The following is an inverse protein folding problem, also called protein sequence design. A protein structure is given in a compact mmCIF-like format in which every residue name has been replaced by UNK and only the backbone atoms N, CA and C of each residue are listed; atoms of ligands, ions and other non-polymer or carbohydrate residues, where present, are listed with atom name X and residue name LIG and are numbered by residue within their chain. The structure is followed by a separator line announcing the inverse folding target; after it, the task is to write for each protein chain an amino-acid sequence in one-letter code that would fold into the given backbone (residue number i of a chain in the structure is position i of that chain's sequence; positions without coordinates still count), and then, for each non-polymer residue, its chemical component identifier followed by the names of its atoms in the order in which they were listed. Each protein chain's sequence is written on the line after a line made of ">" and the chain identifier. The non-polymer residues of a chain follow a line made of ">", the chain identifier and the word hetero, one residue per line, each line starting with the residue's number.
data_IF_866630655349
#
_entry.id   IF_866630655349
#
_cell.length_a   1.000
_cell.length_b   1.000
_cell.length_c   1.000
_cell.angle_alpha   90.00
_cell.angle_beta   90.00
_cell.angle_gamma   90.00
#
_symmetry.space_group_name_H-M   'P 1'
#
loop_
_entity.id
_entity.type
_entity.pdbx_description
1 polymer ?
#
# COMPACT_ATOMS: atom_id res chain seq x y z
N UNK A 1 11.07 56.94 -29.93
CA UNK A 1 12.16 56.10 -30.63
C UNK A 1 13.53 55.75 -29.13
N UNK A 2 12.71 55.13 -28.40
CA UNK A 2 12.85 53.52 -27.97
C UNK A 2 14.09 52.97 -28.32
N UNK A 3 14.94 52.86 -26.99
CA UNK A 3 15.94 52.19 -26.84
C UNK A 3 15.74 51.01 -26.36
N UNK A 4 15.82 49.85 -27.11
CA UNK A 4 15.29 48.26 -26.64
C UNK A 4 16.64 48.20 -26.29
N UNK A 5 17.10 47.43 -24.69
CA UNK A 5 18.31 46.74 -23.88
C UNK A 5 17.67 45.03 -24.63
N UNK A 6 18.43 44.55 -25.07
CA UNK A 6 18.72 42.70 -24.56
C UNK A 6 18.48 42.27 -23.63
N UNK A 7 17.99 41.07 -23.30
CA UNK A 7 17.71 40.54 -22.16
C UNK A 7 18.43 39.28 -22.17
N UNK A 8 19.45 39.25 -21.50
CA UNK A 8 20.30 38.40 -20.72
C UNK A 8 19.35 36.76 -20.41
N UNK A 9 19.96 36.00 -20.89
CA UNK A 9 19.16 34.23 -20.63
C UNK A 9 19.92 34.06 -19.06
N UNK A 10 19.41 33.56 -18.61
CA UNK A 10 19.76 33.19 -17.19
C UNK A 10 20.40 31.70 -17.53
N UNK A 11 21.66 31.45 -17.08
CA UNK A 11 22.12 30.39 -16.57
C UNK A 11 21.55 29.00 -16.44
N UNK A 12 21.95 28.13 -16.82
CA UNK A 12 21.30 26.41 -16.60
C UNK A 12 22.24 26.24 -14.90
N UNK A 13 21.51 25.90 -13.56
CA UNK A 13 21.87 25.65 -12.75
C UNK A 13 22.05 23.90 -12.62
N UNK A 14 22.64 23.25 -12.58
CA UNK A 14 22.64 21.23 -12.44
C UNK A 14 22.21 21.11 -11.30
N UNK A 15 21.23 20.60 -11.73
CA UNK A 15 20.70 20.15 -10.56
C UNK A 15 21.62 18.85 -10.03
N UNK A 16 22.48 18.22 -9.29
CA UNK A 16 22.63 16.99 -8.62
C UNK A 16 21.69 16.00 -8.23
N UNK A 17 20.93 15.05 -8.69
CA UNK A 17 19.42 14.52 -7.97
C UNK A 17 20.89 13.13 -8.04
N UNK A 18 21.14 13.06 -6.06
CA UNK A 18 21.59 11.60 -5.86
C UNK A 18 20.49 11.35 -5.32
N UNK A 19 20.06 10.27 -5.10
CA UNK A 19 19.13 9.87 -3.48
C UNK A 19 17.31 9.17 -4.25
N UNK A 20 17.54 8.50 -4.63
CA UNK A 20 15.85 7.35 -4.75
C UNK A 20 16.53 6.45 -6.13
N UNK A 21 17.51 6.27 -6.97
CA UNK A 21 17.91 4.80 -7.89
C UNK A 21 18.97 3.85 -7.16
N UNK A 22 19.46 3.73 -5.79
CA UNK A 22 19.39 2.85 -5.60
C UNK A 22 19.08 1.27 -4.86
N UNK A 23 17.97 1.17 -5.35
CA UNK A 23 16.65 0.52 -5.02
C UNK A 23 16.35 -0.83 -5.71
N UNK A 24 16.89 -0.35 -6.53
CA UNK A 24 16.60 -1.93 -7.93
C UNK A 24 17.17 -2.65 -8.65
N UNK A 25 18.67 -3.03 -7.44
CA UNK A 25 19.25 -4.40 -7.65
C UNK A 25 19.23 -5.26 -6.54
N UNK A 26 18.52 -6.32 -6.30
CA UNK A 26 19.57 -7.25 -6.34
C UNK A 26 18.13 -8.20 -5.49
N UNK A 27 17.03 -8.96 -5.91
CA UNK A 27 16.11 -10.07 -5.52
C UNK A 27 16.15 -10.84 -6.56
N UNK A 28 17.56 -11.47 -7.22
CA UNK A 28 17.24 -12.96 -8.25
C UNK A 28 18.10 -13.89 -7.81
N UNK A 29 17.46 -14.96 -7.05
CA UNK A 29 17.94 -16.22 -6.69
C UNK A 29 17.18 -16.72 -5.50
N UNK A 30 17.04 -17.79 -5.47
CA UNK A 30 17.05 -18.87 -3.62
C UNK A 30 15.82 -18.87 -3.23
N UNK A 31 15.40 -20.19 -2.91
CA UNK A 31 13.93 -20.42 -2.44
C UNK A 31 14.55 -20.25 -1.03
N UNK A 32 13.16 -19.51 0.11
CA UNK A 32 13.48 -19.65 1.60
C UNK A 32 12.62 -18.85 1.36
N UNK A 33 10.74 -19.57 2.21
CA UNK A 33 9.92 -18.52 3.18
C UNK A 33 10.27 -16.83 2.31
N UNK A 34 9.68 -16.68 0.77
CA UNK A 34 9.81 -15.45 0.94
C UNK A 34 8.21 -14.18 1.26
N UNK A 35 9.16 -13.68 2.57
CA UNK A 35 7.63 -12.97 3.33
C UNK A 35 7.64 -11.79 2.15
N UNK A 36 5.95 -11.58 2.03
CA UNK A 36 5.98 -10.58 1.38
C UNK A 36 6.72 -9.34 1.62
N UNK A 37 6.89 -8.79 0.63
CA UNK A 37 7.51 -7.54 0.89
C UNK A 37 6.81 -6.32 1.66
N UNK A 38 5.69 -6.41 1.00
CA UNK A 38 4.45 -5.61 1.91
C UNK A 38 4.48 -5.60 3.57
N UNK A 39 4.56 -6.77 3.67
CA UNK A 39 4.88 -7.00 5.11
C UNK A 39 5.59 -6.36 6.22
N UNK A 40 5.05 -5.90 7.13
CA UNK A 40 5.81 -5.31 8.55
C UNK A 40 6.55 -6.41 9.06
N UNK A 41 7.96 -5.25 9.69
CA UNK A 41 8.38 -6.62 10.68
C UNK A 41 8.04 -5.88 11.82
N UNK A 42 8.46 -6.91 12.85
CA UNK A 42 8.15 -6.54 14.77
C UNK A 42 9.23 -5.25 14.71
N UNK A 43 10.46 -4.86 14.09
CA UNK A 43 11.24 -4.13 14.39
C UNK A 43 10.83 -2.23 13.82
N UNK A 44 9.79 -2.34 12.92
CA UNK A 44 9.52 -1.92 12.58
C UNK A 44 8.38 -1.36 12.98
N UNK A 45 8.08 0.40 13.57
CA UNK A 45 7.55 0.93 14.73
C UNK A 45 7.10 2.24 13.79
N UNK A 46 5.72 2.07 13.83
CA UNK A 46 4.87 3.77 14.26
C UNK A 46 5.77 4.70 14.92
N UNK A 47 6.21 5.46 14.58
CA UNK A 47 6.55 7.00 15.96
C UNK A 47 5.10 7.40 15.99
N UNK A 48 4.86 7.88 16.97
CA UNK A 48 4.77 8.90 18.29
C UNK A 48 5.07 9.89 18.06
N UNK A 49 4.38 11.02 16.81
CA UNK A 49 4.76 12.25 16.78
C UNK A 49 3.70 13.28 17.15
N UNK A 50 3.92 14.28 17.63
CA UNK A 50 3.19 15.23 18.09
C UNK A 50 2.30 15.97 16.67
N UNK A 51 0.84 16.24 16.98
CA UNK A 51 0.43 16.82 15.32
C UNK A 51 0.50 18.12 15.97
N UNK A 52 -0.21 19.26 14.46
CA UNK A 52 -0.85 20.25 14.91
C UNK A 52 -1.25 20.75 13.86
N UNK A 53 -2.59 21.91 13.89
CA UNK A 53 -3.26 22.31 12.90
C UNK A 53 -2.47 23.36 12.88
N UNK A 54 -2.40 23.44 11.38
CA UNK A 54 -0.94 24.55 9.92
C UNK A 54 -2.26 25.72 9.81
N UNK A 55 -1.68 26.93 9.59
CA UNK A 55 -2.22 27.79 8.85
C UNK A 55 -3.19 27.71 7.92
N UNK A 56 -3.09 27.13 7.37
CA UNK A 56 -4.11 26.53 6.05
C UNK A 56 -5.26 25.52 6.50
N UNK A 57 -5.11 25.46 7.59
CA UNK A 57 -6.06 24.49 8.29
C UNK A 57 -5.93 23.04 8.52
N UNK A 58 -4.48 22.21 7.38
CA UNK A 58 -4.43 20.84 7.77
C UNK A 58 -3.57 20.43 8.72
N UNK A 59 -3.89 18.99 8.98
CA UNK A 59 -2.86 18.48 10.07
C UNK A 59 -1.26 18.64 9.35
N UNK A 60 -0.13 18.73 10.31
CA UNK A 60 1.26 19.08 9.81
C UNK A 60 1.92 18.31 11.50
N UNK A 61 3.28 17.87 11.07
CA UNK A 61 4.16 17.49 12.16
C UNK A 61 4.88 18.94 12.61
N UNK A 62 5.06 19.19 14.09
CA UNK A 62 6.25 20.49 14.22
C UNK A 62 7.57 20.57 13.33
N UNK A 63 7.92 19.46 13.29
CA UNK A 63 9.49 18.96 12.04
C UNK A 63 9.17 18.39 10.95
N UNK A 64 7.93 18.84 10.15
CA UNK A 64 7.71 18.50 9.17
C UNK A 64 8.67 18.32 7.68
N UNK A 65 9.06 17.44 7.61
CA UNK A 65 9.73 17.38 6.26
C UNK A 65 8.70 16.64 5.04
N UNK A 66 9.45 17.10 4.14
CA UNK A 66 9.18 16.71 2.48
C UNK A 66 8.58 15.55 2.39
N UNK A 67 9.41 14.48 2.73
CA UNK A 67 8.92 12.88 3.05
C UNK A 67 7.95 12.27 4.02
N UNK A 68 7.26 13.66 4.47
CA UNK A 68 6.32 12.87 5.55
C UNK A 68 4.69 13.22 4.18
N UNK A 69 4.97 13.82 3.34
CA UNK A 69 3.68 14.39 2.60
C UNK A 69 3.76 13.28 1.22
N UNK A 70 2.74 12.47 0.78
CA UNK A 70 2.92 12.27 -0.33
C UNK A 70 3.18 13.28 -1.58
N UNK A 71 2.65 13.23 -2.89
CA UNK A 71 2.72 14.02 -4.17
C UNK A 71 1.57 14.64 -4.38
N UNK A 72 0.99 13.80 -3.86
CA UNK A 72 -0.97 14.65 -3.50
C UNK A 72 -1.14 15.06 -2.21
N UNK A 73 0.13 15.78 -1.28
CA UNK A 73 -0.17 16.70 -0.28
C UNK A 73 -0.54 15.83 1.19
N UNK A 74 -0.94 14.23 1.11
CA UNK A 74 -1.51 13.56 2.18
C UNK A 74 -0.17 13.56 3.35
N UNK A 75 -0.81 13.76 4.68
CA UNK A 75 0.51 13.20 5.39
C UNK A 75 0.84 11.92 5.74
N UNK A 76 1.65 11.28 5.72
CA UNK A 76 1.72 10.06 6.27
C UNK A 76 2.55 9.87 8.17
N UNK A 77 2.17 8.82 8.34
CA UNK A 77 2.54 8.26 10.04
C UNK A 77 3.86 7.86 9.21
N UNK A 78 4.90 8.19 10.40
CA UNK A 78 6.36 8.20 10.50
C UNK A 78 6.54 6.65 10.75
N UNK A 79 7.51 6.07 10.11
CA UNK A 79 7.98 4.82 10.87
C UNK A 79 9.08 4.24 10.99
N UNK A 80 9.65 3.57 11.96
CA UNK A 80 11.24 3.35 11.98
C UNK A 80 11.54 2.33 11.16
N UNK A 81 12.67 3.51 10.34
CA UNK A 81 13.27 2.86 9.24
C UNK A 81 14.01 1.02 10.04
N UNK A 82 14.26 -0.14 9.91
CA UNK A 82 15.45 -1.28 10.10
C UNK A 82 16.07 -2.05 8.89
N UNK A 83 17.00 -0.92 8.77
CA UNK A 83 18.12 -1.02 7.55
C UNK A 83 18.95 -2.48 7.48
N UNK A 84 18.93 -2.82 9.00
CA UNK A 84 19.45 -4.02 8.82
C UNK A 84 18.90 -5.45 8.71
N UNK A 85 17.49 -5.18 8.60
CA UNK A 85 15.95 -6.70 8.38
C UNK A 85 15.57 -7.19 9.79
N UNK A 86 16.28 -6.71 10.82
CA UNK A 86 16.00 -7.55 12.01
C UNK A 86 14.11 -7.82 11.90
N UNK A 87 13.70 -8.39 12.96
CA UNK A 87 12.80 -8.42 13.85
C UNK A 87 11.77 -9.67 12.93
N UNK A 88 10.79 -10.20 13.33
CA UNK A 88 9.60 -11.26 12.95
C UNK A 88 8.83 -10.09 11.63
N UNK A 89 8.54 -10.79 10.95
CA UNK A 89 7.50 -10.61 10.11
C UNK A 89 6.20 -10.64 10.41
N UNK A 90 5.58 -9.57 10.68
CA UNK A 90 4.05 -9.48 11.00
C UNK A 90 3.22 -9.41 9.60
N UNK A 91 1.93 -10.08 9.37
CA UNK A 91 1.37 -10.60 8.42
C UNK A 91 -0.11 -9.26 8.88
N UNK A 92 0.22 -8.93 10.01
CA UNK A 92 -1.53 -8.09 10.74
C UNK A 92 -1.10 -6.64 10.15
N UNK A 93 -0.28 -5.96 9.42
CA UNK A 93 -0.14 -4.90 9.27
C UNK A 93 0.68 -4.50 7.84
N UNK A 94 0.09 -4.03 6.69
CA UNK A 94 1.55 -3.40 6.36
C UNK A 94 2.41 -2.42 6.87
N UNK A 95 3.89 -2.39 6.06
CA UNK A 95 4.46 -1.49 6.12
C UNK A 95 4.41 0.44 5.33
N UNK A 96 4.11 0.59 5.70
CA UNK A 96 3.05 1.86 5.34
C UNK A 96 3.83 2.73 3.83
N UNK A 97 5.53 2.89 4.52
CA UNK A 97 5.77 3.20 2.49
C UNK A 97 6.05 2.23 1.99
N UNK A 98 5.82 1.25 2.05
CA UNK A 98 5.97 0.04 1.05
C UNK A 98 4.74 -0.51 0.57
N UNK A 99 3.51 -0.37 1.03
CA UNK A 99 2.03 -0.11 0.55
C UNK A 99 2.10 0.80 -0.10
N UNK A 100 2.64 1.83 0.23
CA UNK A 100 2.26 3.46 -0.91
C UNK A 100 3.28 2.91 -2.24
N UNK A 101 4.38 2.90 -1.79
CA UNK A 101 5.27 2.35 -3.42
C UNK A 101 4.88 1.30 -4.37
N UNK A 102 4.17 0.21 -3.25
CA UNK A 102 3.36 -1.06 -4.20
C UNK A 102 2.23 -0.37 -4.85
N UNK A 103 1.10 0.49 -4.01
CA UNK A 103 0.31 1.17 -5.09
C UNK A 103 0.58 1.96 -5.64
N UNK A 104 1.53 3.18 -5.80
CA UNK A 104 1.58 4.25 -7.05
C UNK A 104 2.33 3.52 -7.68
N UNK A 105 2.63 2.56 -7.84
CA UNK A 105 4.12 1.88 -8.74
C UNK A 105 2.54 0.97 -9.45
N UNK A 106 1.90 0.40 -9.07
CA UNK A 106 1.56 -0.75 -9.30
C UNK A 106 2.23 -2.30 -9.69
N UNK A 107 2.90 -2.22 -8.11
CA UNK A 107 3.89 -3.29 -8.11
C UNK A 107 3.21 -4.87 -7.85
N UNK A 108 3.63 -5.58 -7.69
CA UNK A 108 3.34 -6.91 -7.13
C UNK A 108 3.72 -7.22 -5.38
N UNK A 109 2.48 -7.01 -4.68
CA UNK A 109 2.70 -6.92 -2.90
C UNK A 109 3.88 -7.34 -2.71
N UNK A 110 4.14 -8.85 -3.56
CA UNK A 110 5.38 -10.28 -2.36
C UNK A 110 7.01 -9.29 -3.31
N UNK A 111 6.82 -9.72 -4.35
CA UNK A 111 8.11 -9.61 -5.21
C UNK A 111 8.28 -8.30 -5.30
N UNK A 112 7.14 -7.57 -5.55
CA UNK A 112 8.05 -6.31 -6.31
C UNK A 112 8.06 -6.31 -7.55
N UNK A 113 7.84 -6.78 -8.62
CA UNK A 113 8.09 -7.34 -9.54
C UNK A 113 6.64 -7.27 -10.35
N UNK A 114 6.93 -7.37 -11.84
CA UNK A 114 5.19 -6.92 -12.33
C UNK A 114 4.09 -7.69 -12.02
N UNK A 115 2.72 -6.61 -11.61
CA UNK A 115 1.93 -7.16 -11.32
C UNK A 115 1.35 -8.63 -12.95
N UNK A 116 0.23 -9.84 -12.21
CA UNK A 116 -0.57 -10.05 -13.20
C UNK A 116 -0.73 -9.38 -13.95
N UNK A 117 -1.14 -9.81 -15.76
CA UNK A 117 -1.49 -9.06 -16.92
C UNK A 117 -2.92 -10.05 -17.21
N UNK A 118 -4.25 -9.77 -17.37
CA UNK A 118 -4.64 -10.89 -18.73
C UNK A 118 -4.65 -10.73 -19.64
N UNK A 119 -4.99 -11.01 -20.35
CA UNK A 119 -5.24 -11.07 -21.83
C UNK A 119 -5.43 -9.71 -22.54
N UNK A 120 -6.11 -9.05 -22.07
CA UNK A 120 -7.16 -7.59 -22.04
C UNK A 120 -6.11 -6.42 -21.42
N UNK A 121 -5.14 -6.99 -20.71
CA UNK A 121 -3.94 -6.13 -20.03
C UNK A 121 -4.46 -5.61 -18.62
N UNK A 122 -5.57 -6.42 -18.14
CA UNK A 122 -5.82 -6.15 -16.73
C UNK A 122 -5.52 -6.41 -15.92
N UNK A 123 -5.01 -5.73 -14.25
CA UNK A 123 -4.22 -6.11 -13.61
C UNK A 123 -5.03 -7.39 -12.98
N UNK A 124 -3.99 -7.86 -12.02
CA UNK A 124 -5.05 -8.69 -10.86
C UNK A 124 -4.46 -8.55 -9.07
N UNK A 125 -5.75 -7.97 -9.16
CA UNK A 125 -6.34 -7.50 -7.44
C UNK A 125 -6.85 -9.26 -6.82
N UNK A 126 -6.30 -9.44 -5.58
CA UNK A 126 -6.62 -10.58 -4.48
C UNK A 126 -7.34 -10.11 -3.59
N UNK A 127 -8.56 -9.89 -3.16
CA UNK A 127 -9.07 -9.07 -2.10
C UNK A 127 -9.17 -10.50 -0.88
N UNK A 128 -8.68 -10.25 0.33
CA UNK A 128 -9.46 -11.16 1.49
C UNK A 128 -10.57 -10.90 1.87
N UNK A 129 -11.80 -11.70 2.66
CA UNK A 129 -12.90 -11.84 2.49
C UNK A 129 -13.87 -11.54 1.79
N UNK A 130 -13.79 -11.84 0.58
CA UNK A 130 -14.48 -12.32 -0.20
C UNK A 130 -15.75 -12.79 -0.69
N UNK A 131 -16.89 -13.24 -1.55
CA UNK A 131 -18.18 -13.15 -1.78
C UNK A 131 -19.02 -12.60 -0.72
N UNK A 132 -19.13 -12.89 0.57
CA UNK A 132 -19.96 -12.68 1.96
C UNK A 132 -20.54 -11.55 1.48
N UNK A 133 -19.04 -10.91 1.76
CA UNK A 133 -19.33 -9.06 1.41
C UNK A 133 -18.92 -8.33 0.15
N UNK A 134 -19.36 -9.09 -1.00
CA UNK A 134 -18.97 -8.43 -1.93
C UNK A 134 -20.03 -9.51 -2.83
N UNK A 135 -20.53 -10.30 -3.01
CA UNK A 135 -21.68 -10.87 -3.73
C UNK A 135 -23.12 -9.69 -3.67
N UNK A 136 -23.46 -10.11 -5.14
CA UNK A 136 -24.38 -8.89 -5.50
C UNK A 136 -23.81 -7.39 -5.56
N UNK A 137 -23.15 -7.44 -4.79
CA UNK A 137 -22.15 -5.54 -5.33
C UNK A 137 -21.67 -5.61 -6.36
N UNK A 138 -22.08 -4.40 -7.35
CA UNK A 138 -21.38 -3.80 -8.34
C UNK A 138 -19.86 -3.30 -7.66
N UNK A 139 -18.90 -4.09 -8.15
CA UNK A 139 -17.41 -4.25 -7.62
C UNK A 139 -16.61 -2.90 -8.44
N UNK A 140 -17.44 -1.89 -9.26
CA UNK A 140 -16.79 -0.95 -9.75
C UNK A 140 -17.25 0.72 -9.14
N UNK A 141 -15.92 0.98 -9.52
CA UNK A 141 -15.31 1.92 -7.77
C UNK A 141 -15.34 1.55 -6.57
N UNK A 142 -14.91 0.38 -6.29
CA UNK A 142 -14.48 -0.47 -4.92
C UNK A 142 -13.42 0.37 -4.76
N UNK A 143 -12.84 0.88 -3.23
CA UNK A 143 -11.69 1.37 -2.84
C UNK A 143 -11.36 0.65 -1.87
N UNK A 144 -9.85 0.43 -2.51
CA UNK A 144 -9.22 -1.12 -1.96
C UNK A 144 -7.70 -0.35 -1.76
N UNK A 145 -6.85 -0.62 -0.82
CA UNK A 145 -5.14 -0.43 -0.37
C UNK A 145 -4.79 -1.88 -0.48
N UNK A 146 -5.30 -2.75 -0.89
CA UNK A 146 -4.05 -4.08 -0.73
C UNK A 146 -4.04 -3.56 -2.35
N UNK A 147 -2.40 -4.07 -2.70
CA UNK A 147 -2.00 -3.69 -3.79
C UNK A 147 -1.91 -5.19 -4.46
N UNK A 148 -1.72 -4.68 -6.18
CA UNK A 148 -1.95 -6.26 -7.03
C UNK A 148 -0.84 -7.34 -6.48
N UNK A 149 -1.21 -8.04 -7.06
CA UNK A 149 -0.05 -9.55 -7.39
C UNK A 149 0.27 -10.01 -8.25
N UNK A 150 1.22 -10.90 -8.76
CA UNK A 150 1.40 -11.85 -9.78
C UNK A 150 0.97 -13.36 -9.28
N UNK A 151 0.46 -13.69 -10.46
CA UNK A 151 0.37 -15.33 -10.17
C UNK A 151 0.95 -16.39 -9.50
N UNK A 152 2.19 -16.02 -9.76
CA UNK A 152 2.78 -17.12 -8.57
C UNK A 152 2.75 -16.53 -7.50
N UNK A 153 3.01 -15.38 -6.86
CA UNK A 153 3.00 -14.84 -5.35
C UNK A 153 1.20 -15.02 -5.12
N UNK A 154 0.77 -15.01 -6.17
CA UNK A 154 -0.88 -15.87 -5.69
C UNK A 154 -1.45 -16.66 -5.45
N UNK A 155 -1.05 -17.77 -5.64
CA UNK A 155 -0.93 -19.08 -5.25
C UNK A 155 -0.34 -19.50 -4.13
N UNK A 156 1.57 -18.76 -4.27
CA UNK A 156 1.94 -18.94 -2.65
C UNK A 156 1.48 -18.08 -1.80
N UNK A 157 0.93 -16.81 -1.66
CA UNK A 157 -0.29 -16.13 -0.20
C UNK A 157 -1.31 -17.04 -0.54
N UNK A 158 -2.12 -17.33 -1.02
CA UNK A 158 -3.35 -18.30 -0.72
C UNK A 158 -2.44 -19.40 -0.04
N UNK A 159 -2.09 -20.06 -0.58
CA UNK A 159 -1.26 -21.11 0.08
C UNK A 159 -0.66 -20.91 1.59
N UNK A 160 0.04 -20.05 1.58
CA UNK A 160 0.40 -19.18 3.15
C UNK A 160 -0.48 -18.69 3.86
N UNK A 161 -1.50 -18.10 3.75
CA UNK A 161 -2.07 -17.25 4.14
C UNK A 161 -3.51 -17.40 4.52
N UNK A 162 -4.35 -17.97 5.90
CA UNK A 162 -5.48 -18.22 6.19
C UNK A 162 -6.84 -17.62 5.91
N UNK A 163 -6.41 -16.23 5.58
CA UNK A 163 -7.14 -15.28 5.37
C UNK A 163 -7.80 -15.29 3.80
N UNK A 164 -6.93 -15.82 3.01
CA UNK A 164 -7.00 -16.15 1.27
C UNK A 164 -8.00 -17.40 1.21
N UNK A 165 -8.57 -17.87 2.51
CA UNK A 165 -9.24 -19.08 2.04
C UNK A 165 -11.36 -18.46 2.01
N UNK A 166 -11.28 -17.04 1.83
CA UNK A 166 -12.26 -16.51 1.88
C UNK A 166 -12.11 -15.19 0.48
N UNK A 167 -10.93 -15.46 -0.61
CA UNK A 167 -10.87 -14.31 -1.30
C UNK A 167 -11.85 -14.35 -2.09
N UNK A 168 -11.36 -13.39 -3.46
CA UNK A 168 -11.87 -12.73 -4.44
C UNK A 168 -10.93 -12.08 -5.83
N UNK A 169 -10.44 -12.99 -6.34
CA UNK A 169 -9.69 -12.73 -7.53
C UNK A 169 -10.34 -11.46 -8.96
N UNK A 170 -9.77 -10.62 -8.68
CA UNK A 170 -10.55 -9.73 -9.87
C UNK A 170 -9.53 -9.00 -11.08
N UNK A 171 -10.01 -9.11 -12.27
CA UNK A 171 -9.19 -8.29 -13.28
C UNK A 171 -9.81 -7.06 -13.04
N UNK A 172 -8.64 -6.34 -13.15
CA UNK A 172 -9.10 -4.18 -12.74
C UNK A 172 -8.41 -3.67 -14.25
N UNK A 173 -8.94 -2.99 -15.09
CA UNK A 173 -8.94 -2.20 -16.04
C UNK A 173 -7.69 -1.05 -15.80
N UNK A 174 -8.72 -0.17 -15.08
CA UNK A 174 -8.17 0.91 -14.05
C UNK A 174 -8.31 1.31 -13.03
N UNK A 175 -6.97 0.69 -12.60
CA UNK A 175 -6.91 0.72 -10.43
C UNK A 175 -6.53 2.52 -10.79
N UNK A 176 -7.82 3.35 -10.87
CA UNK A 176 -7.00 4.99 -10.68
C UNK A 176 -6.21 5.67 -8.95
N UNK A 177 -5.40 6.00 -8.92
CA UNK A 177 -5.28 6.37 -7.16
C UNK A 177 -6.56 7.45 -6.76
N UNK A 178 -7.11 7.00 -5.49
CA UNK A 178 -7.86 8.23 -5.09
C UNK A 178 -7.88 8.66 -4.24
N UNK A 179 -7.31 8.47 -3.10
CA UNK A 179 -6.77 8.54 -1.58
C UNK A 179 -6.24 8.11 -0.93
N UNK A 180 -6.40 8.02 0.23
CA UNK A 180 -5.75 7.30 1.14
C UNK A 180 -6.41 7.00 2.68
N UNK A 181 -5.95 5.90 3.17
CA UNK A 181 -6.84 5.13 4.61
C UNK A 181 -6.09 5.31 5.36
N UNK A 182 -6.59 5.70 6.68
CA UNK A 182 -5.47 6.63 8.00
C UNK A 182 -6.77 7.05 8.98
N UNK A 183 -5.52 7.63 10.11
CA UNK A 183 -6.59 7.92 11.38
C UNK A 183 -6.80 9.64 11.09
N UNK A 184 -8.19 9.52 11.20
CA UNK A 184 -9.23 11.03 11.20
C UNK A 184 -9.03 11.56 12.34
N UNK A 185 -8.86 12.92 12.60
CA UNK A 185 -8.90 13.64 13.44
C UNK A 185 -9.90 14.93 13.64
N UNK A 186 -10.06 15.49 14.14
CA UNK A 186 -10.93 16.34 14.08
C UNK A 186 -10.41 17.55 15.33
N UNK A 187 -10.41 19.11 15.88
CA UNK A 187 -10.27 19.90 16.34
C UNK A 187 -11.63 20.22 17.56
N UNK A 188 -11.77 19.99 18.99
CA UNK A 188 -12.69 20.35 20.05
C UNK A 188 -11.91 21.53 21.08
N UNK A 189 -12.41 21.65 21.71
CA UNK A 189 -12.70 22.36 23.08
C UNK A 189 -10.90 22.60 23.54
N UNK A 190 -10.94 21.16 23.53
CA UNK A 190 -9.22 20.69 24.68
C UNK A 190 -8.44 19.87 23.00
N UNK A 191 -8.72 20.82 21.77
CA UNK A 191 -7.63 20.27 20.79
C UNK A 191 -7.61 18.80 20.20
N UNK A 192 -6.52 19.00 19.35
CA UNK A 192 -7.42 17.57 18.03
C UNK A 192 -7.12 16.48 19.20
N UNK A 193 -8.44 15.21 18.43
CA UNK A 193 -9.12 14.43 19.12
C UNK A 193 -8.82 13.23 17.64
N UNK A 194 -8.93 12.11 17.98
CA UNK A 194 -8.96 10.98 16.87
C UNK A 194 -10.64 10.98 16.94
N UNK A 195 -10.95 10.78 15.39
CA UNK A 195 -12.37 10.28 15.26
C UNK A 195 -12.67 8.85 15.00
N UNK A 196 -11.07 8.07 14.57
CA UNK A 196 -11.16 6.45 14.00
C UNK A 196 -10.38 6.74 12.91
N UNK A 197 -10.16 5.20 12.22
CA UNK A 197 -10.20 4.75 10.92
C UNK A 197 -10.91 5.24 9.56
N UNK A 198 -10.39 5.68 8.80
CA UNK A 198 -11.41 6.08 7.62
C UNK A 198 -10.74 6.78 6.43
N UNK A 199 -10.84 6.89 5.13
CA UNK A 199 -10.59 7.31 3.99
C UNK A 199 -10.99 8.59 3.78
N UNK A 200 -9.62 9.24 3.13
CA UNK A 200 -9.89 10.71 2.67
C UNK A 200 -9.79 10.68 1.18
N UNK A 201 -10.31 11.28 -0.23
CA UNK A 201 -10.28 11.77 -1.14
C UNK A 201 -8.88 12.75 -1.65
N UNK A 202 -8.17 12.54 -2.50
CA UNK A 202 -7.25 12.93 -2.23
C UNK A 202 -7.84 14.51 -3.63
N UNK A 203 -7.03 16.00 -3.61
CA UNK A 203 -7.60 16.94 -3.78
C UNK A 203 -8.83 17.60 -3.00
N UNK A 204 -9.38 16.53 -1.87
CA UNK A 204 -10.87 17.36 -0.74
C UNK A 204 -9.76 18.03 0.24
N UNK A 205 -10.60 19.03 1.02
CA UNK A 205 -10.46 19.33 2.70
C UNK A 205 -10.05 18.36 3.49
N UNK A 206 -11.16 16.80 2.94
CA UNK A 206 -10.67 16.27 4.00
C UNK A 206 -9.38 15.32 4.50
N UNK A 207 -8.65 15.51 2.91
CA UNK A 207 -7.40 15.07 3.44
C UNK A 207 -6.45 15.96 4.05
N UNK A 208 -6.55 17.05 4.49
CA UNK A 208 -5.58 17.13 5.56
C UNK A 208 -6.11 17.18 6.92
N UNK A 209 -7.34 16.55 7.22
CA UNK A 209 -7.63 15.99 8.72
C UNK A 209 -7.07 13.89 8.74
N UNK A 210 -6.19 13.70 7.39
CA UNK A 210 -5.50 12.00 7.64
C UNK A 210 -4.41 12.13 7.92
N UNK A 211 -3.86 10.99 9.22
CA UNK A 211 -2.74 10.87 9.11
C UNK A 211 -2.39 9.57 8.21
N UNK A 212 -1.99 9.51 6.82
CA UNK A 212 -2.00 8.03 5.89
C UNK A 212 -1.18 6.95 6.76
N UNK A 213 -1.99 5.84 6.52
CA UNK A 213 -1.23 4.56 6.51
C UNK A 213 -0.88 3.51 5.18
N UNK A 214 -2.24 4.10 4.51
CA UNK A 214 -2.08 3.33 3.36
C UNK A 214 -2.41 3.99 1.82
N UNK A 215 -1.85 3.66 0.80
CA UNK A 215 -3.02 4.31 -0.40
C UNK A 215 -3.89 3.92 -0.93
N UNK A 216 -5.00 4.43 -1.65
CA UNK A 216 -6.02 3.79 -1.73
C UNK A 216 -6.38 4.06 -3.19
N UNK A 217 -6.48 3.15 -4.26
CA UNK A 217 -7.25 2.96 -5.23
C UNK A 217 -8.49 2.63 -5.33
N UNK A 218 -9.50 3.58 -6.71
CA UNK A 218 -10.49 2.94 -6.97
C UNK A 218 -10.31 1.99 -8.15
N UNK A 219 -11.02 0.71 -8.31
CA UNK A 219 -11.14 -0.37 -8.98
C UNK A 219 -12.29 0.02 -10.16
N UNK A 220 -11.70 0.39 -11.26
CA UNK A 220 -12.90 0.51 -12.40
C UNK A 220 -12.08 0.07 -13.57
N UNK A 221 -13.41 -0.74 -14.33
CA UNK A 221 -13.29 -2.20 -14.98
C UNK A 221 -13.36 -3.12 -14.67
N UNK A 222 -14.05 -3.81 -14.23
CA UNK A 222 -13.67 -4.72 -13.03
C UNK A 222 -14.24 -6.03 -13.04
N UNK A 223 -13.59 -7.19 -13.61
CA UNK A 223 -14.31 -8.19 -13.99
C UNK A 223 -13.90 -9.71 -13.03
N UNK A 224 -15.05 -10.17 -12.27
CA UNK A 224 -14.44 -11.61 -11.24
C UNK A 224 -13.83 -12.49 -12.07
N UNK A 225 -12.54 -12.90 -11.63
CA UNK A 225 -12.33 -14.33 -12.10
C UNK A 225 -12.53 -15.26 -11.36
N UNK A 226 -13.80 -16.16 -11.84
CA UNK A 226 -14.43 -17.46 -10.85
C UNK A 226 -13.72 -18.37 -10.39
N UNK A 227 -13.13 -18.68 -11.46
CA UNK A 227 -11.91 -19.74 -11.48
C UNK A 227 -10.65 -19.91 -11.35
N UNK A 228 -10.08 -18.79 -11.23
CA UNK A 228 -8.90 -18.27 -9.87
C UNK A 228 -9.23 -18.18 -8.66
N UNK A 229 -10.40 -17.37 -8.43
CA UNK A 229 -11.51 -17.40 -6.99
C UNK A 229 -10.89 -18.94 -6.87
N UNK A 230 -11.65 -19.79 -7.59
CA UNK A 230 -11.62 -21.23 -6.87
C UNK A 230 -10.72 -21.67 -6.67
N UNK A 231 -9.91 -21.65 -7.50
CA UNK A 231 -8.21 -22.26 -7.40
C UNK A 231 -7.78 -21.63 -6.24
N UNK A 232 -7.57 -20.28 -5.62
CA UNK A 232 -6.78 -20.01 -4.98
C UNK A 232 -7.66 -20.16 -2.90
N UNK A 233 -8.68 -20.28 -3.45
CA UNK A 233 -9.63 -21.14 -2.62
C UNK A 233 -9.12 -22.50 -2.21
N UNK A 234 -9.00 -23.11 -2.71
CA UNK A 234 -8.64 -24.67 -2.99
C UNK A 234 -7.55 -24.64 -2.14
N UNK A 235 -6.40 -23.91 -3.20
CA UNK A 235 -4.91 -23.94 -2.45
C UNK A 235 -5.25 -23.58 -0.63
N UNK A 236 -5.38 -22.40 -0.06
CA UNK A 236 -5.88 -22.43 1.24
C UNK A 236 -6.56 -23.15 2.14
N UNK A 237 -7.61 -24.17 1.53
CA UNK A 237 -8.27 -25.06 2.18
C UNK A 237 -7.67 -25.99 2.31
N UNK A 238 -6.63 -26.18 0.99
CA UNK A 238 -5.78 -27.97 1.69
C UNK A 238 -5.10 -27.56 2.35
N UNK A 239 -4.19 -26.67 3.10
CA UNK A 239 -3.32 -26.33 3.66
C UNK A 239 -4.20 -26.74 5.39
N UNK A 240 -5.14 -25.78 5.20
CA UNK A 240 -5.78 -25.97 6.51
C UNK A 240 -6.16 -27.58 7.34
N UNK A 241 -6.59 -28.27 6.23
CA UNK A 241 -6.82 -29.73 6.55
C UNK A 241 -5.72 -30.64 6.75
N UNK A 242 -4.12 -30.21 6.38
CA UNK A 242 -3.05 -30.66 7.17
C UNK A 242 -2.99 -31.15 8.46
N UNK A 243 -2.87 -32.31 9.37
CA UNK A 243 -2.61 -32.39 10.53
C UNK A 243 -1.52 -31.40 10.79
N UNK A 244 -1.31 -30.47 11.93
CA UNK A 244 -0.72 -30.12 12.47
C UNK A 244 0.56 -31.17 13.02
N UNK A 245 1.59 -31.32 12.57
CA UNK A 245 2.78 -32.39 13.41
C UNK A 245 3.38 -32.04 14.70
N UNK A 246 2.85 -32.65 15.61
CA UNK A 246 2.46 -32.62 16.77
C UNK A 246 4.41 -31.96 17.23
N UNK A 247 4.98 -30.72 17.52
CA UNK A 247 6.14 -29.98 18.41
C UNK A 247 6.75 -31.33 19.01
N UNK A 248 7.77 -31.82 18.51
CA UNK A 248 8.51 -32.67 19.09
C UNK A 248 9.28 -32.11 20.06
N UNK A 249 8.87 -32.77 21.38
CA UNK A 249 9.52 -32.50 22.56
C UNK A 249 10.49 -32.98 22.68
N UNK A 250 11.77 -33.09 22.49
CA UNK A 250 13.06 -33.06 23.02
C UNK A 250 13.22 -32.95 24.11
N UNK A 251 13.03 -34.46 25.10
CA UNK A 251 13.35 -34.75 26.21
C UNK A 251 15.04 -34.97 25.80
#
# INVERSE_FOLDING_TARGET
>A
MTASTPILAPRALRRGGAGLSALTAQAAGLGTSRWPFISRRTTERPQLARLLVRRDGSLGYPDEREEDRDTEGGLWVRITSDPTGGGRVTNALPHYYRQRHLMRELLCQVCVGAPARNRHGDFLFVLPDGPERLAGLDLEGVREATPPVCLHDADDSAAGCPRLTRCVALWVRRPLLYGVHGTRYGLGPQGLHVLGLGMAEYETPALGWVVATQMVRSLNGVTVDEELTAHLRALGQARQSRPHAPASTTA
#
